data_IF_683576573338
#
_entry.id   IF_683576573338
#
_cell.length_a   1.000
_cell.length_b   1.000
_cell.length_c   1.000
_cell.angle_alpha   90.00
_cell.angle_beta   90.00
_cell.angle_gamma   90.00
#
_symmetry.space_group_name_H-M   'P 1'
#
loop_
_entity.id
_entity.type
_entity.pdbx_description
1 polymer ?
#
# COMPACT_ATOMS: atom_id res chain seq x y z
N UNK A 1 24.14 -44.07 2.92
CA UNK A 1 24.21 -42.81 1.95
C UNK A 1 23.38 -42.71 0.84
N UNK A 2 22.84 -43.73 0.64
CA UNK A 2 21.09 -43.64 -0.30
C UNK A 2 20.00 -43.34 0.85
N UNK A 3 20.08 -43.49 1.53
CA UNK A 3 19.12 -43.30 2.86
C UNK A 3 18.87 -41.82 2.82
N UNK A 4 20.41 -41.26 3.41
CA UNK A 4 19.97 -39.84 3.88
C UNK A 4 19.49 -38.82 2.60
N UNK A 5 19.63 -39.17 0.73
CA UNK A 5 19.22 -38.58 -0.43
C UNK A 5 17.87 -38.70 -0.11
N UNK A 6 17.28 -40.18 0.43
CA UNK A 6 16.04 -40.26 0.21
C UNK A 6 15.07 -39.18 1.61
N UNK A 7 16.24 -38.89 2.55
CA UNK A 7 15.34 -38.23 3.15
C UNK A 7 15.12 -36.62 2.43
N UNK A 8 16.49 -36.35 2.09
CA UNK A 8 16.21 -34.76 1.10
C UNK A 8 15.54 -35.06 0.46
N UNK A 9 15.00 -35.68 -0.54
CA UNK A 9 14.13 -35.84 -1.43
C UNK A 9 12.52 -35.61 -0.82
N UNK A 10 12.28 -36.05 0.28
CA UNK A 10 11.23 -36.04 0.84
C UNK A 10 10.86 -34.10 1.46
N UNK A 11 11.77 -34.13 2.03
CA UNK A 11 11.87 -32.48 2.46
C UNK A 11 11.09 -31.41 1.67
N UNK A 12 11.51 -31.72 0.18
CA UNK A 12 11.14 -31.08 -0.96
C UNK A 12 9.71 -30.97 -0.89
N UNK A 13 8.75 -31.69 -0.40
CA UNK A 13 7.59 -31.71 -1.07
C UNK A 13 6.54 -31.16 0.35
N UNK A 14 6.98 -30.83 1.94
CA UNK A 14 6.10 -30.31 2.64
C UNK A 14 5.76 -28.91 2.45
N UNK A 15 6.34 -28.19 1.27
CA UNK A 15 6.28 -26.65 1.39
C UNK A 15 4.80 -26.53 1.00
N UNK A 16 3.16 -26.77 1.21
CA UNK A 16 2.39 -26.23 0.87
C UNK A 16 1.55 -25.36 2.06
N UNK A 17 2.04 -24.09 2.12
CA UNK A 17 1.52 -23.17 3.11
C UNK A 17 0.33 -22.91 2.43
N UNK A 18 -0.72 -23.17 3.24
CA UNK A 18 -2.04 -22.36 3.09
C UNK A 18 -2.22 -21.24 3.01
N UNK A 19 -2.34 -20.54 2.33
CA UNK A 19 -2.73 -18.98 1.60
C UNK A 19 -3.95 -18.74 2.50
N UNK A 20 -3.79 -18.18 3.83
CA UNK A 20 -4.92 -17.22 4.13
C UNK A 20 -5.58 -16.36 3.30
N UNK A 21 -6.92 -15.93 3.70
CA UNK A 21 -7.41 -15.21 2.93
C UNK A 21 -6.86 -13.96 2.88
N UNK A 22 -6.06 -13.35 2.01
CA UNK A 22 -5.18 -12.07 1.99
C UNK A 22 -6.47 -10.91 2.46
N UNK A 23 -5.89 -10.51 2.87
CA UNK A 23 -7.39 -9.46 3.39
C UNK A 23 -7.54 -8.55 2.38
N UNK A 24 -8.16 -8.28 1.68
CA UNK A 24 -9.00 -7.43 0.28
C UNK A 24 -8.89 -6.37 0.57
N UNK A 25 -7.39 -5.61 0.22
CA UNK A 25 -6.59 -4.57 0.17
C UNK A 25 -7.62 -3.73 -0.52
N UNK A 26 -7.61 -2.32 -0.02
CA UNK A 26 -8.04 -0.86 0.02
C UNK A 26 -7.05 -0.15 -0.95
N UNK A 27 -7.15 -0.43 -2.07
CA UNK A 27 -5.95 0.25 -2.80
C UNK A 27 -5.95 1.63 -2.90
N UNK A 28 -7.50 2.14 -2.76
CA UNK A 28 -7.71 3.44 -3.05
C UNK A 28 -6.87 4.10 -1.48
N UNK A 29 -7.60 3.23 -0.61
CA UNK A 29 -6.55 3.85 1.40
C UNK A 29 -5.44 3.87 1.23
N UNK A 30 -5.00 2.52 0.43
CA UNK A 30 -3.41 2.80 0.56
C UNK A 30 -2.87 3.63 -0.23
N UNK A 31 -3.56 4.00 -1.34
CA UNK A 31 -2.97 5.30 -2.16
C UNK A 31 -3.06 6.62 -1.38
N UNK A 32 -4.40 6.90 -0.77
CA UNK A 32 -4.21 7.52 0.29
C UNK A 32 -3.23 8.38 1.22
N UNK A 33 -3.13 7.42 1.43
CA UNK A 33 -2.28 7.01 2.78
C UNK A 33 -0.91 7.46 2.47
N UNK A 34 -0.13 6.97 1.14
CA UNK A 34 0.99 6.89 0.63
C UNK A 34 1.31 8.11 0.51
N UNK A 35 0.23 9.01 -0.66
CA UNK A 35 0.12 10.15 -0.59
C UNK A 35 0.71 11.32 0.44
N UNK A 36 -0.12 10.93 1.75
CA UNK A 36 -0.60 11.62 2.86
C UNK A 36 1.14 11.40 3.41
N UNK A 37 2.12 10.74 3.50
CA UNK A 37 3.35 10.24 3.82
C UNK A 37 4.15 10.86 3.43
N UNK A 38 3.94 10.71 2.17
CA UNK A 38 5.29 11.82 0.90
C UNK A 38 4.71 13.01 1.69
N UNK A 39 3.41 13.63 1.59
CA UNK A 39 3.52 15.18 1.69
C UNK A 39 4.11 15.44 3.36
N UNK A 40 3.94 14.44 4.40
CA UNK A 40 4.54 14.93 5.68
C UNK A 40 5.70 15.11 6.06
N UNK A 41 6.51 13.49 5.12
CA UNK A 41 7.77 13.38 4.53
C UNK A 41 8.34 14.66 4.15
N UNK A 42 8.10 15.43 3.12
CA UNK A 42 8.75 16.43 2.38
C UNK A 42 8.58 17.58 3.28
N UNK A 43 7.50 17.86 3.50
CA UNK A 43 7.18 19.49 5.12
C UNK A 43 8.17 19.33 6.09
N UNK A 44 8.41 18.21 6.33
CA UNK A 44 9.20 17.90 7.26
C UNK A 44 10.85 18.61 7.44
N UNK A 45 11.22 18.42 5.37
CA UNK A 45 12.26 18.82 5.39
C UNK A 45 12.28 20.11 4.45
N UNK A 46 10.61 20.53 4.04
CA UNK A 46 10.68 21.94 3.52
C UNK A 46 8.80 21.99 3.72
N UNK A 47 8.75 22.99 4.84
CA UNK A 47 7.46 23.25 5.16
C UNK A 47 6.84 23.77 4.05
N UNK A 48 7.38 24.21 2.53
CA UNK A 48 6.64 24.96 1.54
C UNK A 48 6.36 24.23 0.40
N UNK A 49 7.20 22.65 0.81
CA UNK A 49 6.44 21.74 -0.20
C UNK A 49 5.17 21.45 -1.10
N UNK A 50 4.74 21.88 -2.28
CA UNK A 50 3.67 21.50 -2.41
C UNK A 50 3.55 19.82 -3.41
N UNK A 51 2.16 19.82 -2.99
CA UNK A 51 2.20 18.05 -3.87
C UNK A 51 1.03 18.26 -4.63
N UNK A 52 1.06 17.43 -5.97
CA UNK A 52 0.35 18.11 -6.85
C UNK A 52 0.12 16.62 -7.36
N UNK A 53 -1.39 15.28 -6.99
CA UNK A 53 -1.25 14.13 -7.60
C UNK A 53 -1.57 14.34 -8.87
N UNK A 54 -1.22 13.62 -10.27
CA UNK A 54 -1.88 13.14 -11.12
C UNK A 54 -2.72 12.02 -11.48
N UNK A 55 -3.95 12.31 -11.85
CA UNK A 55 -5.18 11.30 -12.29
C UNK A 55 -5.68 11.19 -10.81
N UNK A 56 -5.50 12.29 -9.68
CA UNK A 56 -6.06 11.97 -8.16
C UNK A 56 -7.27 12.22 -8.13
N UNK A 57 -7.85 12.72 -8.90
CA UNK A 57 -9.70 12.38 -8.43
C UNK A 57 -10.53 11.90 -8.34
N UNK A 58 -10.29 9.96 -8.36
CA UNK A 58 -10.92 9.36 -7.76
C UNK A 58 -10.58 8.83 -6.32
N UNK A 59 -9.45 9.68 -6.10
CA UNK A 59 -9.11 9.68 -4.24
C UNK A 59 -9.57 10.35 -3.48
N UNK A 60 -10.42 11.52 -4.15
CA UNK A 60 -11.49 12.68 -3.39
C UNK A 60 -12.64 11.95 -2.53
N UNK A 61 -12.95 11.14 -3.08
CA UNK A 61 -13.82 10.49 -1.72
C UNK A 61 -13.45 8.60 -1.10
N UNK A 62 -13.89 8.85 0.06
CA UNK A 62 -13.79 7.50 0.39
C UNK A 62 -14.63 6.39 0.11
N UNK A 63 -14.75 5.16 0.47
CA UNK A 63 -15.35 4.32 -0.22
C UNK A 63 -17.03 4.55 0.54
N UNK A 64 -17.76 5.19 1.16
CA UNK A 64 -18.80 5.43 2.00
C UNK A 64 -19.48 6.82 0.57
N UNK A 65 -18.41 7.68 -0.32
CA UNK A 65 -18.74 8.64 -1.11
C UNK A 65 -18.67 9.97 -0.59
N UNK A 66 -17.97 10.21 1.13
CA UNK A 66 -17.94 11.31 1.96
C UNK A 66 -16.45 11.83 1.29
N UNK A 67 -16.38 12.89 1.40
CA UNK A 67 -15.03 13.72 1.33
C UNK A 67 -13.70 13.22 2.08
N UNK A 68 -12.32 12.56 1.36
CA UNK A 68 -11.42 11.82 1.96
C UNK A 68 -10.22 13.13 2.78
N UNK A 69 -11.17 13.72 3.77
CA UNK A 69 -10.28 15.65 4.30
C UNK A 69 -8.89 15.04 4.48
N UNK A 70 -8.45 14.09 5.05
CA UNK A 70 -7.25 13.91 5.45
C UNK A 70 -6.07 13.61 4.16
N UNK A 71 -6.53 13.07 3.08
CA UNK A 71 -5.94 13.29 1.62
C UNK A 71 -6.47 14.83 0.88
N UNK A 72 -7.14 15.36 1.32
CA UNK A 72 -7.65 16.43 0.37
C UNK A 72 -6.04 17.59 0.90
N UNK A 73 -6.24 17.62 2.76
CA UNK A 73 -5.67 18.28 3.49
C UNK A 73 -3.86 18.31 2.69
N UNK A 74 -3.47 17.08 2.41
CA UNK A 74 -2.36 16.51 2.00
C UNK A 74 -1.60 17.13 0.90
N UNK A 75 -2.87 17.54 0.20
CA UNK A 75 -2.43 18.10 -1.67
C UNK A 75 -3.02 19.12 -1.59
N UNK A 76 -2.15 20.15 -2.80
CA UNK A 76 -2.13 21.48 -2.38
C UNK A 76 -2.79 21.77 -4.16
N UNK A 77 -3.26 20.80 -4.71
CA UNK A 77 -4.01 20.63 -6.05
C UNK A 77 -3.93 19.35 -6.91
N UNK A 78 -4.74 19.21 -7.89
CA UNK A 78 -4.66 18.00 -8.74
C UNK A 78 -4.00 18.00 -10.32
N UNK A 79 -3.37 17.38 -10.97
CA UNK A 79 -2.82 17.44 -12.15
C UNK A 79 -3.32 16.25 -13.47
#
# INVERSE_FOLDING_TARGET
>A
MKLFFYILTFSVFLSCATSSPKEKINYREEMRNFVIEIAKFSREQDPDFIVIPQNGHELLLNADGEIADEYVSAIDGLG
#
